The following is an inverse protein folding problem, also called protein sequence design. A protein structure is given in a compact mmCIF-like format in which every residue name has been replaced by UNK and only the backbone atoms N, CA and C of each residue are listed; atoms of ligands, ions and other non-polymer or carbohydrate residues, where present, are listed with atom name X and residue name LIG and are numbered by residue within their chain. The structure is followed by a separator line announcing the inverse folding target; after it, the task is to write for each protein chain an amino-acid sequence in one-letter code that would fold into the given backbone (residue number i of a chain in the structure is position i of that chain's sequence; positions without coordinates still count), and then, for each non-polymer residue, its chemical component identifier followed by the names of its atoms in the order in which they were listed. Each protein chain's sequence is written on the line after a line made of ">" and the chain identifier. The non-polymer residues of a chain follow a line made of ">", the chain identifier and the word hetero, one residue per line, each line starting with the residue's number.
data_IF_447427051046
#
_entry.id   IF_447427051046
#
_cell.length_a   1.000
_cell.length_b   1.000
_cell.length_c   1.000
_cell.angle_alpha   90.00
_cell.angle_beta   90.00
_cell.angle_gamma   90.00
#
_symmetry.space_group_name_H-M   'P 1'
#
loop_
_entity.id
_entity.type
_entity.pdbx_description
1 polymer ?
#
# COMPACT_ATOMS: atom_id res chain seq x y z
N UNK A 1 -4.59 -1.01 40.53
CA UNK A 1 -3.73 -1.66 39.24
C UNK A 1 -4.27 -1.11 37.80
N UNK A 2 -3.32 -0.96 37.71
CA UNK A 2 -3.84 -0.30 36.30
C UNK A 2 -4.03 -1.12 34.95
N UNK A 3 -5.18 -1.16 35.11
CA UNK A 3 -5.67 -1.73 33.53
C UNK A 3 -4.95 -0.80 32.22
N UNK A 4 -4.11 -1.42 32.01
CA UNK A 4 -3.52 -0.93 30.39
C UNK A 4 -4.70 -0.79 29.17
N UNK A 5 -5.25 0.29 28.53
CA UNK A 5 -6.01 0.20 27.47
C UNK A 5 -5.27 -0.35 26.27
N UNK A 6 -5.33 -1.34 25.80
CA UNK A 6 -4.87 -1.83 24.87
C UNK A 6 -5.89 -0.86 23.98
N UNK A 7 -4.60 -0.25 23.08
CA UNK A 7 -5.27 0.85 21.95
C UNK A 7 -5.28 -0.25 21.01
N UNK A 8 -6.72 -0.47 20.78
CA UNK A 8 -6.93 -1.47 18.96
C UNK A 8 -6.29 -0.92 17.98
N UNK A 9 -5.40 -1.25 17.36
CA UNK A 9 -4.87 -0.83 16.34
C UNK A 9 -6.17 -0.70 15.27
N UNK A 10 -6.34 0.76 14.98
CA UNK A 10 -7.60 0.82 13.64
C UNK A 10 -7.26 -0.16 12.25
N UNK A 11 -8.70 -0.64 11.98
CA UNK A 11 -8.78 -1.30 11.20
C UNK A 11 -8.10 -1.30 9.83
N UNK A 12 -7.03 -1.84 9.32
CA UNK A 12 -6.58 -1.87 8.28
C UNK A 12 -4.87 -1.15 8.32
N UNK A 13 -4.82 -0.79 10.01
CA UNK A 13 -3.10 -0.56 9.89
C UNK A 13 -2.63 -2.45 10.19
N UNK A 14 -1.87 -2.34 9.44
CA UNK A 14 -0.94 -3.73 9.65
C UNK A 14 0.45 -3.69 10.43
N UNK A 15 0.55 -4.23 11.19
CA UNK A 15 1.70 -3.87 11.69
C UNK A 15 3.11 -4.86 12.07
N UNK A 16 4.19 -5.23 11.81
CA UNK A 16 5.58 -6.56 11.58
C UNK A 16 5.12 -7.10 10.11
N UNK A 17 4.74 -6.46 9.58
CA UNK A 17 4.56 -6.89 7.76
C UNK A 17 6.34 -7.40 7.38
N UNK A 18 6.11 -7.85 6.53
CA UNK A 18 7.68 -8.60 6.07
C UNK A 18 6.93 -7.99 4.34
N UNK A 19 8.20 -7.66 3.78
CA UNK A 19 8.10 -7.80 2.31
C UNK A 19 8.39 -8.68 1.65
N UNK A 20 7.46 -9.88 0.73
CA UNK A 20 7.97 -10.98 0.30
C UNK A 20 8.87 -10.87 -1.04
N UNK A 21 7.62 -9.69 -2.17
CA UNK A 21 8.92 -9.42 -3.20
C UNK A 21 8.43 -8.29 -3.84
N UNK A 22 9.26 -8.46 -4.83
CA UNK A 22 8.88 -7.32 -6.15
C UNK A 22 8.39 -7.65 -7.39
N UNK A 23 7.59 -7.99 -7.63
CA UNK A 23 6.95 -9.00 -9.09
C UNK A 23 7.05 -7.64 -10.17
N UNK A 24 8.06 -8.18 -11.35
CA UNK A 24 8.28 -7.31 -12.41
C UNK A 24 7.61 -7.49 -13.55
N UNK A 25 6.49 -7.65 -14.26
CA UNK A 25 6.12 -7.31 -15.68
C UNK A 25 5.93 -6.84 -16.51
N UNK A 26 5.58 -6.65 -17.78
CA UNK A 26 5.15 -5.89 -18.46
C UNK A 26 4.45 -4.70 -18.33
N UNK A 27 3.37 -4.83 -17.40
CA UNK A 27 2.26 -4.08 -17.56
C UNK A 27 2.30 -3.41 -15.50
N UNK A 28 2.82 -4.23 -14.68
CA UNK A 28 2.95 -3.69 -13.33
C UNK A 28 4.12 -4.24 -12.86
N UNK A 29 4.45 -3.56 -11.75
CA UNK A 29 5.21 -4.50 -10.69
C UNK A 29 4.18 -4.33 -8.77
N UNK A 30 4.36 -5.42 -8.85
CA UNK A 30 3.39 -5.78 -7.82
C UNK A 30 4.60 -5.68 -6.25
N UNK A 31 4.25 -5.34 -5.65
CA UNK A 31 4.80 -5.06 -4.19
C UNK A 31 3.96 -5.88 -3.16
N UNK A 32 4.86 -6.76 -2.84
CA UNK A 32 3.74 -8.61 -1.93
C UNK A 32 4.29 -8.20 -0.56
N UNK A 33 3.38 -7.97 0.24
CA UNK A 33 3.84 -8.08 1.76
C UNK A 33 3.08 -9.34 2.19
N UNK A 34 3.76 -10.35 3.27
CA UNK A 34 3.06 -11.13 3.87
C UNK A 34 3.07 -10.81 5.28
N UNK A 35 2.14 -11.28 5.70
CA UNK A 35 1.80 -10.77 7.42
C UNK A 35 2.38 -12.20 8.03
N UNK A 36 3.16 -12.10 8.78
CA UNK A 36 4.08 -13.44 9.65
C UNK A 36 2.96 -14.17 10.79
N UNK A 37 1.86 -13.40 10.79
CA UNK A 37 0.82 -14.56 11.86
C UNK A 37 -0.01 -14.99 11.35
N UNK A 38 -0.35 -15.13 9.58
CA UNK A 38 -1.41 -15.53 9.10
C UNK A 38 -0.82 -15.95 7.97
N UNK A 39 0.30 -15.71 7.29
CA UNK A 39 0.98 -15.90 6.25
C UNK A 39 -0.62 -15.25 4.68
N UNK A 40 -0.94 -14.47 5.03
CA UNK A 40 -1.66 -13.61 4.56
C UNK A 40 -0.99 -12.84 3.60
N UNK A 41 -0.98 -12.82 2.27
CA UNK A 41 -0.43 -11.76 1.21
C UNK A 41 -1.13 -10.46 0.94
N UNK A 42 -0.29 -9.39 1.15
CA UNK A 42 -0.90 -7.95 0.92
C UNK A 42 -0.44 -7.60 -0.30
N UNK A 43 -0.67 -6.94 -1.39
CA UNK A 43 -0.51 -6.97 -2.98
C UNK A 43 -1.04 -5.12 -2.97
N UNK A 44 0.38 -4.94 -3.36
CA UNK A 44 0.22 -3.04 -4.11
C UNK A 44 0.99 -3.16 -5.11
N UNK A 45 -0.06 -3.23 -6.42
CA UNK A 45 -0.03 -3.10 -7.91
C UNK A 45 0.11 -1.81 -8.09
N UNK A 46 1.58 -1.13 -9.14
CA UNK A 46 2.19 0.09 -9.68
C UNK A 46 1.84 -0.74 -11.27
N UNK A 47 0.46 0.27 -11.76
CA UNK A 47 0.76 -0.25 -13.15
C UNK A 47 1.58 0.68 -13.72
N UNK A 48 2.84 -0.12 -14.95
CA UNK A 48 3.56 0.79 -15.31
C UNK A 48 2.75 1.60 -16.80
N UNK A 49 3.04 2.65 -16.96
CA UNK A 49 1.82 3.76 -17.61
C UNK A 49 2.23 3.63 -19.19
N UNK A 50 1.56 3.54 -19.69
CA UNK A 50 1.59 2.97 -21.32
C UNK A 50 1.15 4.40 -21.91
N UNK A 51 1.99 5.30 -22.39
CA UNK A 51 1.37 6.84 -23.21
C UNK A 51 0.48 6.82 -24.41
N UNK A 52 0.27 5.48 -25.15
CA UNK A 52 -0.99 5.53 -26.40
C UNK A 52 -2.16 5.26 -25.22
N UNK A 53 -1.79 4.79 -23.56
CA UNK A 53 -3.38 4.65 -23.25
C UNK A 53 -3.33 5.74 -21.89
N UNK A 54 -2.85 6.88 -21.93
CA UNK A 54 -3.00 7.47 -21.09
C UNK A 54 -4.16 8.92 -21.78
N UNK A 55 -4.54 9.02 -21.06
CA UNK A 55 -5.63 10.57 -20.86
C UNK A 55 -5.37 11.71 -20.14
N UNK A 56 -5.20 12.68 -20.79
CA UNK A 56 -5.05 14.01 -20.45
C UNK A 56 -5.53 14.03 -18.70
N UNK A 57 -5.18 14.73 -17.65
CA UNK A 57 -5.51 15.02 -16.63
C UNK A 57 -6.70 16.88 -16.91
N UNK A 58 -7.29 17.28 -16.26
CA UNK A 58 -7.44 18.78 -16.13
C UNK A 58 -6.18 19.14 -16.05
N UNK A 59 -5.98 20.22 -17.02
CA UNK A 59 -4.86 21.60 -16.80
C UNK A 59 -3.70 20.66 -17.13
N UNK A 60 -3.26 19.47 -17.21
CA UNK A 60 -2.49 18.97 -18.05
C UNK A 60 -2.34 18.38 -19.28
N UNK A 61 -1.34 18.07 -20.26
CA UNK A 61 -1.29 17.52 -21.42
C UNK A 61 -0.61 15.99 -20.99
N UNK A 62 -1.06 15.12 -21.96
CA UNK A 62 -0.97 13.32 -22.10
C UNK A 62 0.43 13.41 -21.35
N UNK A 63 1.10 13.99 -22.25
CA UNK A 63 2.62 14.01 -21.55
C UNK A 63 2.98 13.91 -20.26
N UNK A 64 2.54 15.15 -20.04
CA UNK A 64 2.54 15.93 -18.36
C UNK A 64 1.71 14.81 -17.53
N UNK A 65 0.78 14.03 -17.99
CA UNK A 65 0.18 12.99 -17.20
C UNK A 65 0.69 11.92 -16.85
N UNK A 66 1.34 11.30 -18.15
CA UNK A 66 2.30 10.42 -18.47
C UNK A 66 3.16 10.67 -17.64
N UNK A 67 4.00 11.63 -17.23
CA UNK A 67 5.45 11.50 -16.51
C UNK A 67 4.59 11.53 -15.19
N UNK A 68 4.13 12.03 -14.84
CA UNK A 68 3.02 12.36 -13.01
C UNK A 68 2.81 11.02 -12.21
N UNK A 69 2.54 9.74 -13.64
CA UNK A 69 1.99 8.65 -13.31
C UNK A 69 3.49 7.39 -13.21
N UNK A 70 4.14 8.04 -13.97
CA UNK A 70 5.19 7.11 -13.24
C UNK A 70 6.44 7.70 -12.27
N UNK A 71 6.22 9.32 -12.13
CA UNK A 71 6.97 9.78 -10.44
C UNK A 71 5.86 8.87 -9.50
N UNK A 72 4.81 8.93 -9.90
CA UNK A 72 4.14 8.70 -8.52
C UNK A 72 4.42 7.14 -8.26
N UNK A 73 4.64 6.59 -9.20
CA UNK A 73 5.18 4.78 -9.36
C UNK A 73 6.39 4.94 -8.67
N UNK A 74 7.36 5.80 -9.34
CA UNK A 74 8.56 5.47 -8.66
C UNK A 74 8.94 6.00 -7.02
N UNK A 75 8.39 6.83 -6.93
CA UNK A 75 7.93 7.23 -5.61
C UNK A 75 7.33 6.43 -4.46
N UNK A 76 6.52 5.65 -4.91
CA UNK A 76 5.85 4.55 -4.32
C UNK A 76 7.15 3.34 -3.53
N UNK A 77 8.19 3.12 -4.65
CA UNK A 77 9.29 2.29 -4.75
C UNK A 77 10.35 3.10 -3.75
N UNK A 78 10.83 4.27 -4.06
CA UNK A 78 11.24 4.65 -3.19
C UNK A 78 11.31 4.65 -1.37
N UNK A 79 9.79 4.74 -1.27
CA UNK A 79 9.44 4.87 -0.45
C UNK A 79 9.68 3.80 1.08
N UNK A 80 9.25 2.71 0.09
CA UNK A 80 9.49 1.30 0.31
C UNK A 80 10.59 0.96 0.76
N UNK A 81 11.67 1.11 -0.17
CA UNK A 81 13.46 1.55 0.24
C UNK A 81 14.13 1.95 1.51
N UNK A 82 13.44 3.76 1.65
CA UNK A 82 13.80 4.33 2.94
C UNK A 82 13.26 3.71 4.18
N UNK A 83 11.82 3.18 3.78
CA UNK A 83 11.44 2.72 5.22
C UNK A 83 11.76 1.14 5.76
N UNK A 84 12.67 0.23 4.75
CA UNK A 84 13.24 -0.72 4.70
C UNK A 84 14.85 -0.30 5.27
N UNK A 85 15.32 0.41 4.58
CA UNK A 85 16.95 0.29 4.52
C UNK A 85 17.67 1.56 4.93
N UNK A 86 16.86 2.80 5.32
CA UNK A 86 16.85 4.24 5.34
C UNK A 86 17.27 4.83 4.71
N UNK A 87 17.20 6.12 4.80
CA UNK A 87 17.38 7.25 3.66
C UNK A 87 18.65 7.42 3.12
N UNK A 88 19.74 7.08 3.49
CA UNK A 88 20.97 7.46 2.96
C UNK A 88 21.33 6.17 2.03
N UNK A 89 21.27 4.57 2.45
CA UNK A 89 20.94 3.42 1.47
C UNK A 89 20.18 3.70 0.06
N UNK A 90 18.94 4.48 0.83
CA UNK A 90 17.75 4.43 -0.99
C UNK A 90 18.25 5.65 -1.52
N UNK A 91 19.15 6.54 -0.99
CA UNK A 91 19.51 7.57 -1.71
C UNK A 91 20.30 7.69 -3.60
N UNK A 92 20.72 6.15 -2.50
CA UNK A 92 22.04 5.56 -3.92
C UNK A 92 21.30 5.11 -4.94
N UNK A 93 20.29 4.43 -4.76
CA UNK A 93 19.45 3.86 -5.64
C UNK A 93 19.66 4.82 -7.41
N UNK A 94 20.23 3.76 -8.32
CA UNK A 94 19.83 4.39 -10.08
C UNK A 94 18.49 4.95 -9.98
N UNK A 95 18.03 6.13 -10.15
CA UNK A 95 16.48 6.39 -10.79
C UNK A 95 16.67 6.69 -12.35
N UNK A 96 15.78 5.87 -13.16
CA UNK A 96 15.68 5.56 -14.20
C UNK A 96 14.28 5.46 -14.82
N UNK A 97 13.84 4.62 -15.50
CA UNK A 97 12.44 3.69 -15.99
C UNK A 97 11.99 3.22 -14.49
N UNK A 98 10.26 2.91 -14.64
CA UNK A 98 9.79 1.92 -13.45
C UNK A 98 10.54 0.50 -13.12
N UNK A 99 10.86 0.20 -14.61
CA UNK A 99 11.13 -1.35 -14.41
C UNK A 99 12.28 -1.56 -13.85
N UNK A 100 13.25 -0.91 -14.21
CA UNK A 100 14.45 -0.68 -14.29
C UNK A 100 14.99 -0.61 -12.85
N UNK A 101 14.21 0.74 -12.15
CA UNK A 101 14.25 0.98 -10.91
C UNK A 101 13.71 -0.06 -9.86
N UNK A 102 12.56 -0.70 -10.34
CA UNK A 102 11.98 -1.61 -9.74
C UNK A 102 13.08 -2.61 -9.13
N UNK A 103 13.68 -3.24 -10.31
CA UNK A 103 14.78 -3.77 -9.83
C UNK A 103 15.82 -4.01 -9.11
N UNK A 104 16.52 -2.54 -8.82
CA UNK A 104 17.34 -2.48 -8.57
C UNK A 104 17.20 -2.21 -6.78
N UNK A 105 16.15 -1.73 -6.33
CA UNK A 105 14.80 -1.55 -5.35
C UNK A 105 15.02 -3.27 -5.07
N UNK A 106 14.51 -3.62 -5.67
CA UNK A 106 13.86 -5.35 -5.67
C UNK A 106 15.46 -6.44 -4.79
N UNK A 107 16.56 -6.33 -5.93
CA UNK A 107 17.58 -6.43 -5.60
C UNK A 107 18.28 -6.23 -4.36
N UNK A 108 18.25 -5.02 -3.89
CA UNK A 108 18.88 -4.24 -2.69
C UNK A 108 17.63 -4.81 -1.46
N UNK A 109 16.53 -5.34 -1.53
CA UNK A 109 15.76 -4.75 -0.14
C UNK A 109 15.40 -6.84 -0.10
N UNK A 110 15.77 -7.39 -1.05
CA UNK A 110 15.55 -9.14 -1.02
C UNK A 110 16.07 -9.59 0.12
N UNK A 111 17.99 -9.48 0.30
CA UNK A 111 18.49 -9.67 1.37
C UNK A 111 17.84 -9.52 3.10
N UNK A 112 17.02 -8.71 3.31
CA UNK A 112 16.25 -7.92 4.08
C UNK A 112 14.67 -8.00 4.45
N UNK A 113 14.11 -9.23 3.75
CA UNK A 113 12.88 -9.40 3.64
C UNK A 113 12.68 -10.66 5.21
N UNK A 114 13.87 -11.52 5.22
CA UNK A 114 13.17 -12.00 6.64
C UNK A 114 13.93 -11.24 8.23
N UNK A 115 14.50 -10.02 8.19
CA UNK A 115 15.13 -9.45 9.04
C UNK A 115 14.73 -7.84 9.22
N UNK A 116 13.80 -7.50 8.42
CA UNK A 116 13.23 -6.12 8.12
C UNK A 116 12.12 -6.28 8.04
N UNK A 117 11.03 -5.30 8.70
CA UNK A 117 9.67 -5.60 8.94
C UNK A 117 9.27 -4.10 8.80
N UNK A 118 8.05 -3.89 8.69
CA UNK A 118 7.16 -2.44 8.48
C UNK A 118 5.92 -2.71 9.09
N UNK A 119 5.74 -1.42 9.33
CA UNK A 119 4.15 -1.35 9.52
C UNK A 119 3.20 -0.69 8.57
N UNK A 120 2.49 -1.56 7.91
CA UNK A 120 1.93 -1.23 6.79
C UNK A 120 0.02 -0.28 6.86
N UNK A 121 -0.15 0.49 6.48
CA UNK A 121 -1.45 1.21 6.49
C UNK A 121 -2.20 0.81 5.29
N UNK A 122 -3.41 -0.03 5.36
CA UNK A 122 -3.92 -0.55 3.77
C UNK A 122 -5.55 0.22 3.92
N UNK A 123 -6.15 1.09 2.97
CA UNK A 123 -7.05 1.56 2.69
C UNK A 123 -7.95 0.46 1.61
N UNK A 124 -9.29 -0.08 2.13
CA UNK A 124 -9.82 -0.74 0.91
C UNK A 124 -10.29 0.53 0.02
N UNK A 125 -9.99 -0.38 -1.55
CA UNK A 125 -11.27 0.25 -2.62
C UNK A 125 -13.16 -0.15 -1.98
N UNK A 126 -13.53 0.68 -2.75
CA UNK A 126 -15.01 0.99 -2.10
C UNK A 126 -15.77 -0.64 -2.56
N UNK A 127 -15.17 -1.64 -3.02
CA UNK A 127 -15.68 -2.56 -3.24
C UNK A 127 -15.06 -3.46 -1.81
N UNK A 128 -14.19 -3.28 -1.93
CA UNK A 128 -13.46 -4.15 -0.50
C UNK A 128 -13.02 -4.89 -0.73
N UNK A 129 -12.53 -5.53 -2.20
CA UNK A 129 -11.92 -6.65 -2.83
C UNK A 129 -10.51 -6.05 -3.02
N UNK A 130 -10.02 -5.22 -2.86
CA UNK A 130 -8.43 -4.98 -3.44
C UNK A 130 -8.21 -3.80 -2.19
N UNK A 131 -7.08 -3.59 -1.50
CA UNK A 131 -6.27 -2.73 -0.64
C UNK A 131 -5.42 -1.46 -1.97
N UNK A 132 -6.30 -0.51 -1.57
CA UNK A 132 -6.10 0.92 -2.65
C UNK A 132 -5.00 1.28 -1.83
N UNK A 133 -3.88 0.54 -1.88
CA UNK A 133 -2.45 0.71 -1.12
C UNK A 133 -1.90 1.67 -2.63
N UNK A 134 -2.61 1.43 -4.03
CA UNK A 134 -1.83 1.94 -5.59
C UNK A 134 -1.94 3.50 -5.19
N UNK A 135 -2.72 4.53 -4.83
CA UNK A 135 -2.66 5.70 -4.32
C UNK A 135 -2.60 6.51 -3.75
N UNK A 136 -1.60 6.25 -2.55
CA UNK A 136 -1.29 6.76 -1.34
C UNK A 136 0.54 6.47 -1.17
N UNK A 137 1.28 7.31 -0.98
CA UNK A 137 2.49 7.34 0.35
C UNK A 137 2.65 7.58 0.58
N UNK A 138 3.38 7.32 1.83
CA UNK A 138 4.07 7.38 3.17
C UNK A 138 2.54 6.59 4.18
N UNK A 139 2.39 5.40 3.32
CA UNK A 139 1.83 4.28 4.35
C UNK A 139 2.72 3.51 4.91
N UNK A 140 3.94 3.35 4.82
CA UNK A 140 4.83 2.97 5.33
C UNK A 140 5.52 3.59 6.50
N UNK A 141 5.53 2.43 8.08
CA UNK A 141 6.81 3.27 8.52
C UNK A 141 7.64 2.07 9.40
N UNK A 142 9.10 2.15 9.24
CA UNK A 142 9.87 0.72 10.52
C UNK A 142 9.08 0.52 11.45
N UNK A 143 8.74 -0.65 11.30
CA UNK A 143 8.71 -1.28 12.60
C UNK A 143 9.56 -1.25 13.68
N UNK A 144 9.22 -1.13 14.66
CA UNK A 144 9.70 -1.19 16.07
C UNK A 144 9.39 -2.04 16.99
N UNK A 145 10.16 -2.73 17.72
CA UNK A 145 9.21 -3.77 18.60
C UNK A 145 9.10 -2.63 19.85
N UNK A 146 7.79 -3.19 20.31
CA UNK A 146 7.55 -2.77 21.51
C UNK A 146 6.70 -1.70 21.39
N UNK A 147 6.66 -0.81 19.99
CA UNK A 147 6.53 0.77 19.61
C UNK A 147 5.05 0.26 19.17
N UNK A 148 3.97 0.74 19.55
CA UNK A 148 2.82 0.99 18.17
C UNK A 148 2.83 1.61 16.95
N UNK A 149 2.27 1.48 16.18
CA UNK A 149 2.16 2.00 14.92
C UNK A 149 2.06 3.33 15.21
N UNK A 150 2.30 4.58 14.06
CA UNK A 150 2.37 6.02 14.08
C UNK A 150 1.30 6.34 13.26
N UNK A 151 1.35 5.12 12.24
CA UNK A 151 0.64 5.22 10.83
C UNK A 151 -0.87 6.08 11.45
N UNK A 152 -1.73 6.86 10.72
CA UNK A 152 -3.00 7.62 11.24
C UNK A 152 -3.96 7.82 9.87
N UNK A 153 -4.91 7.34 10.04
CA UNK A 153 -6.05 7.59 8.89
C UNK A 153 -6.59 9.19 9.02
N UNK A 154 -6.59 9.71 7.54
CA UNK A 154 -6.73 11.10 7.43
C UNK A 154 -8.78 10.96 7.43
N UNK A 155 -9.31 12.10 7.66
CA UNK A 155 -10.54 12.21 7.71
C UNK A 155 -11.37 11.06 6.55
N UNK A 156 -10.60 12.01 5.31
CA UNK A 156 -11.43 11.56 3.89
C UNK A 156 -10.85 10.10 3.86
N UNK A 157 -9.95 9.47 4.14
CA UNK A 157 -9.79 8.07 4.31
C UNK A 157 -10.41 6.97 5.08
N UNK A 158 -10.73 7.55 5.90
CA UNK A 158 -12.24 7.28 6.86
C UNK A 158 -13.54 7.27 6.04
N UNK A 159 -13.76 8.39 5.53
CA UNK A 159 -14.96 8.74 4.86
C UNK A 159 -14.86 7.50 4.00
N UNK A 160 -14.48 7.11 3.32
CA UNK A 160 -14.20 6.48 2.08
C UNK A 160 -14.36 4.63 2.91
N UNK A 161 -13.94 4.18 3.73
CA UNK A 161 -13.90 3.49 4.94
C UNK A 161 -15.49 3.17 4.96
N UNK A 162 -15.82 4.12 5.72
CA UNK A 162 -16.83 3.87 6.10
C UNK A 162 -18.18 3.59 4.89
N UNK A 163 -17.81 4.26 3.89
CA UNK A 163 -18.98 4.65 2.64
C UNK A 163 -19.28 3.35 3.07
N UNK A 164 -18.31 2.18 2.71
CA UNK A 164 -18.80 0.56 2.41
C UNK A 164 -19.40 -0.31 2.98
N UNK A 165 -19.20 0.56 4.58
CA UNK A 165 -19.89 -0.32 5.67
C UNK A 165 -21.37 -0.35 6.01
N UNK A 166 -21.97 0.72 5.21
CA UNK A 166 -23.31 1.02 5.04
C UNK A 166 -24.34 0.39 3.81
N UNK A 167 -23.45 -0.01 2.90
CA UNK A 167 -24.12 -1.04 1.48
C UNK A 167 -24.46 -2.31 1.78
N UNK A 168 -24.03 -2.87 2.99
CA UNK A 168 -24.30 -4.46 3.15
C UNK A 168 -24.78 -4.75 4.14
N UNK A 169 -25.96 -3.03 4.69
CA UNK A 169 -26.98 -3.35 6.00
C UNK A 169 -28.33 -3.82 5.48
N UNK A 170 -28.23 -3.32 4.02
CA UNK A 170 -29.96 -3.54 3.54
C UNK A 170 -30.30 -4.54 2.66
N UNK A 171 -29.99 -5.57 3.05
CA UNK A 171 -30.41 -7.01 2.06
C UNK A 171 -31.04 -8.39 2.85
N UNK A 172 -31.48 -8.02 3.83
CA UNK A 172 -32.43 -9.25 4.64
C UNK A 172 -33.91 -8.92 4.18
N UNK A 173 -34.45 -9.71 3.06
CA UNK A 173 -35.99 -10.03 3.33
C UNK A 173 -36.08 -10.64 4.64
N UNK A 174 -37.03 -9.65 5.21
CA UNK A 174 -38.15 -10.24 6.49
C UNK A 174 -38.60 -11.43 5.63
N UNK A 175 -38.70 -13.01 5.90
CA UNK A 175 -39.35 -14.21 5.75
C UNK A 175 -40.16 -13.94 6.91
N UNK A 176 -40.54 -13.25 7.56
CA UNK A 176 -41.61 -13.63 8.81
C UNK A 176 -42.91 -12.82 8.49
N UNK A 177 -43.18 -14.19 7.11
CA UNK A 177 -44.92 -14.73 7.45
C UNK A 177 -45.11 -15.47 6.42
N UNK A 178 -45.22 -17.03 7.01
CA UNK A 178 -45.99 -18.24 6.74
C UNK A 178 -46.96 -18.47 7.83
N UNK A 179 -48.42 -17.89 8.08
CA UNK A 179 -49.34 -19.14 8.18
C UNK A 179 -50.98 -18.20 7.36
#
# INVERSE_FOLDING_TARGET
>A
MNSGGSSKIPSGIHSKIKLKDIEITDTYVDILFEDPANGATINKRLWIPDIAKTTAKEGMSVQETYELRIHEALYHLLDLAKNMVGVETASNIPISDLKSTATAIRTLLMPYTNTKFVNLKVIKTMDGKYPDISRYVGYLEPYVDGQAPKLTFKPSELSRMHANSQSDASSKPDISDVV
#
